data_IF_520264325035
#
_entry.id   IF_520264325035
#
_cell.length_a   1.000
_cell.length_b   1.000
_cell.length_c   1.000
_cell.angle_alpha   90.00
_cell.angle_beta   90.00
_cell.angle_gamma   90.00
#
_symmetry.space_group_name_H-M   'P 1'
#
loop_
_entity.id
_entity.type
_entity.pdbx_description
1 polymer ?
#
# COMPACT_ATOMS: atom_id res chain seq x y z
N UNK A 1 4.74 -1.52 14.39
CA UNK A 1 4.74 -2.35 12.93
C UNK A 1 4.51 -0.55 12.33
N UNK A 2 5.53 0.07 11.45
CA UNK A 2 5.52 1.18 11.42
C UNK A 2 5.60 1.06 9.73
N UNK A 3 4.03 1.65 8.98
CA UNK A 3 4.23 1.15 7.72
C UNK A 3 4.60 3.01 6.76
N UNK A 4 4.57 2.94 5.73
CA UNK A 4 5.15 4.19 5.61
C UNK A 4 5.17 4.28 4.09
N UNK A 5 4.24 5.09 3.43
CA UNK A 5 3.84 5.72 2.17
C UNK A 5 4.77 6.81 1.83
N UNK A 6 5.80 6.14 0.56
CA UNK A 6 6.51 6.61 0.11
C UNK A 6 5.92 7.44 -1.02
N UNK A 7 6.23 8.61 -1.61
CA UNK A 7 6.12 8.93 -3.06
C UNK A 7 6.91 9.07 -4.00
N UNK A 8 7.23 7.64 -4.89
CA UNK A 8 7.79 7.20 -5.67
C UNK A 8 8.04 8.35 -6.63
N UNK A 9 9.64 8.76 -7.17
CA UNK A 9 9.54 9.43 -8.39
C UNK A 9 9.09 9.45 -9.63
N UNK A 10 8.04 8.51 -9.91
CA UNK A 10 7.23 7.75 -11.20
C UNK A 10 5.45 8.32 -10.72
N UNK A 11 5.47 8.94 -9.90
CA UNK A 11 3.78 9.73 -9.26
C UNK A 11 2.96 8.19 -8.82
N UNK A 12 3.78 7.09 -8.90
CA UNK A 12 2.81 6.43 -8.28
C UNK A 12 3.01 6.02 -6.69
N UNK A 13 2.16 6.13 -5.68
CA UNK A 13 2.11 6.11 -4.45
C UNK A 13 2.60 4.27 -3.80
N UNK A 14 3.66 4.04 -3.10
CA UNK A 14 4.37 2.60 -2.81
C UNK A 14 4.41 2.59 -1.17
N UNK A 15 3.32 1.93 -0.77
CA UNK A 15 3.29 1.64 0.43
C UNK A 15 4.33 0.78 0.91
N UNK A 16 5.15 0.95 1.54
CA UNK A 16 6.80 0.07 2.29
C UNK A 16 6.20 -0.37 3.72
N UNK A 17 6.05 -1.64 3.99
CA UNK A 17 5.49 -2.39 5.34
C UNK A 17 6.35 -3.38 5.18
N UNK A 18 6.73 -3.58 6.80
CA UNK A 18 7.83 -4.71 6.85
C UNK A 18 9.11 -5.22 5.29
N UNK A 19 9.85 -4.34 5.24
CA UNK A 19 10.40 -4.42 4.04
C UNK A 19 10.37 -4.73 3.00
N UNK A 20 8.76 -4.95 3.13
CA UNK A 20 8.09 -5.39 1.41
C UNK A 20 7.47 -4.17 0.96
N UNK A 21 7.47 -3.99 -0.04
CA UNK A 21 7.00 -2.59 -1.27
C UNK A 21 5.84 -3.04 -1.98
N UNK A 22 4.69 -2.03 -1.40
CA UNK A 22 3.38 -2.53 -1.85
C UNK A 22 3.39 -1.38 -3.37
N UNK A 23 2.10 -1.41 -4.13
CA UNK A 23 1.53 -0.73 -5.47
C UNK A 23 0.34 -0.15 -4.86
N UNK A 24 0.06 1.20 -5.06
CA UNK A 24 -1.53 1.18 -5.06
C UNK A 24 -2.30 0.79 -6.43
N UNK A 25 -3.10 -0.67 -5.54
CA UNK A 25 -4.00 -1.18 -6.31
C UNK A 25 -5.18 0.09 -6.82
N UNK A 26 -6.18 -0.20 -5.96
CA UNK A 26 -7.18 0.48 -6.17
C UNK A 26 -7.55 1.31 -4.87
N UNK A 27 -8.69 2.45 -4.54
CA UNK A 27 -9.05 3.38 -3.24
C UNK A 27 -10.91 2.57 -3.80
N UNK A 28 -11.23 2.22 -2.91
CA UNK A 28 -12.69 1.79 -2.13
C UNK A 28 -12.98 3.13 -1.39
N UNK A 29 -13.85 3.72 -1.37
CA UNK A 29 -14.03 4.79 -0.27
C UNK A 29 -13.22 5.15 0.30
N UNK A 30 -12.53 4.52 1.53
CA UNK A 30 -11.44 5.46 2.04
C UNK A 30 -10.51 4.05 2.29
N UNK A 31 -10.42 3.04 1.83
CA UNK A 31 -9.72 2.28 2.01
C UNK A 31 -9.20 1.61 1.10
N UNK A 32 -7.25 1.93 0.96
CA UNK A 32 -6.37 1.92 0.03
C UNK A 32 -5.88 0.21 -0.17
N UNK A 33 -6.43 -0.37 -0.84
CA UNK A 33 -5.91 -1.36 -1.50
C UNK A 33 -4.56 -2.05 -1.93
N UNK A 34 -3.42 -2.10 -1.79
CA UNK A 34 -2.23 -2.42 -2.20
C UNK A 34 -1.97 -3.78 -2.39
N UNK A 35 -1.10 -3.74 -3.41
CA UNK A 35 -0.56 -4.86 -4.06
C UNK A 35 0.83 -5.34 -4.03
N UNK A 36 1.54 -6.17 -3.78
CA UNK A 36 2.82 -6.05 -3.71
C UNK A 36 3.34 -5.97 -5.31
N UNK A 37 4.38 -5.46 -4.84
CA UNK A 37 4.91 -5.26 -6.56
C UNK A 37 5.80 -6.65 -7.30
N UNK A 38 6.07 -7.35 -6.30
CA UNK A 38 6.75 -8.14 -6.89
C UNK A 38 6.00 -9.46 -7.04
N UNK A 39 5.77 -9.94 -8.32
CA UNK A 39 4.75 -10.72 -9.23
C UNK A 39 5.09 -12.03 -8.21
N UNK A 40 5.73 -12.99 -7.54
CA UNK A 40 5.55 -14.03 -6.81
C UNK A 40 5.20 -13.72 -5.26
N UNK A 41 4.49 -13.10 -4.61
CA UNK A 41 4.32 -12.43 -3.60
C UNK A 41 2.72 -12.08 -3.97
N UNK A 42 1.73 -12.95 -3.72
CA UNK A 42 0.45 -12.55 -3.28
C UNK A 42 0.02 -11.86 -2.10
N UNK A 43 0.72 -10.89 -1.34
CA UNK A 43 0.58 -10.81 -0.67
C UNK A 43 0.09 -8.80 -0.82
N UNK A 44 -1.27 -9.02 0.21
CA UNK A 44 -2.01 -7.69 -0.17
C UNK A 44 -2.18 -6.81 1.18
N UNK A 45 -1.92 -5.70 1.11
CA UNK A 45 -2.02 -4.29 2.62
C UNK A 45 -3.36 -3.70 2.09
N UNK A 46 -3.86 -3.41 3.41
CA UNK A 46 -4.82 -2.34 3.18
C UNK A 46 -4.75 -1.42 4.31
N UNK A 47 -4.87 -0.13 3.67
CA UNK A 47 -4.88 0.49 4.86
C UNK A 47 -6.15 1.61 4.69
N UNK A 48 -6.47 2.07 5.70
CA UNK A 48 -7.69 2.95 6.17
C UNK A 48 -7.20 4.25 6.14
N UNK A 49 -7.59 5.16 5.46
CA UNK A 49 -7.63 6.29 5.71
C UNK A 49 -8.32 7.36 6.66
N UNK A 50 -9.32 6.32 7.28
CA UNK A 50 -10.17 7.06 8.56
C UNK A 50 -9.39 5.97 9.32
N UNK A 51 -9.35 6.79 11.16
CA UNK A 51 -9.57 6.16 12.11
C UNK A 51 -10.44 4.80 11.57
N UNK A 52 -9.97 3.83 12.33
CA UNK A 52 -10.60 2.05 12.67
C UNK A 52 -11.27 2.60 13.53
N UNK A 53 -12.63 2.43 13.91
CA UNK A 53 -13.76 2.54 14.67
C UNK A 53 -12.92 1.56 16.25
#
# INVERSE_FOLDING_TARGET
MISSIVQSKRNKPTLSLDNFRYTQDKIINTTIYWKCENCSCPGRAIQYAGTPP
#
